data_IF_440486364237
#
_entry.id   IF_440486364237
#
_cell.length_a   1.000
_cell.length_b   1.000
_cell.length_c   1.000
_cell.angle_alpha   90.00
_cell.angle_beta   90.00
_cell.angle_gamma   90.00
#
_symmetry.space_group_name_H-M   'P 1'
#
loop_
_entity.id
_entity.type
_entity.pdbx_description
1 polymer ?
#
# COMPACT_ATOMS: atom_id res chain seq x y z
N UNK A 1 6.59 -4.56 12.65
CA UNK A 1 8.00 -4.01 12.18
C UNK A 1 8.98 -4.70 13.35
N UNK A 2 9.14 -4.21 14.04
CA UNK A 2 9.84 -5.09 14.81
C UNK A 2 10.21 -6.59 14.95
N UNK A 3 9.31 -7.29 14.93
CA UNK A 3 8.96 -8.95 14.34
C UNK A 3 9.38 -9.26 13.11
N UNK A 4 8.92 -8.23 12.16
CA UNK A 4 10.08 -8.57 11.03
C UNK A 4 11.55 -8.11 10.84
N UNK A 5 12.01 -7.35 11.89
CA UNK A 5 13.62 -6.72 11.71
C UNK A 5 14.14 -8.13 12.35
N UNK A 6 13.49 -8.70 13.69
CA UNK A 6 13.85 -9.61 14.23
C UNK A 6 14.12 -11.06 13.63
N UNK A 7 12.94 -11.35 12.81
CA UNK A 7 12.76 -12.72 11.95
C UNK A 7 13.65 -12.75 11.00
N UNK A 8 13.97 -11.58 9.93
CA UNK A 8 14.95 -11.01 9.02
C UNK A 8 16.39 -10.48 9.77
N UNK A 9 16.58 -10.66 10.35
CA UNK A 9 17.98 -10.00 11.11
C UNK A 9 18.50 -8.61 10.30
N UNK A 10 17.11 -7.75 9.60
CA UNK A 10 17.09 -6.40 8.84
C UNK A 10 17.09 -5.47 9.84
N UNK A 11 18.32 -4.58 10.16
CA UNK A 11 17.62 -3.14 11.12
C UNK A 11 16.43 -2.28 11.28
N UNK A 12 15.66 -2.65 12.17
CA UNK A 12 14.51 -1.96 12.30
C UNK A 12 14.11 -0.37 11.74
N UNK A 13 15.32 0.13 11.53
CA UNK A 13 15.15 1.36 10.58
C UNK A 13 15.16 1.30 9.34
N UNK A 14 15.72 0.70 8.66
CA UNK A 14 15.55 -0.11 7.10
C UNK A 14 14.51 -0.34 7.01
N UNK A 15 13.68 -1.05 7.67
CA UNK A 15 12.15 -1.78 7.38
C UNK A 15 11.27 -0.80 7.81
N UNK A 16 11.33 0.44 8.81
CA UNK A 16 10.69 1.43 8.59
C UNK A 16 10.88 2.25 7.47
N UNK A 17 11.86 2.39 7.03
CA UNK A 17 12.05 3.13 5.60
C UNK A 17 11.30 2.57 4.56
N UNK A 18 11.52 1.04 4.36
CA UNK A 18 10.95 0.36 3.60
C UNK A 18 9.57 0.80 3.41
N UNK A 19 8.81 0.39 4.57
CA UNK A 19 7.49 1.19 4.62
C UNK A 19 7.30 2.07 4.86
N UNK A 20 8.06 3.13 4.60
CA UNK A 20 7.32 4.31 4.65
C UNK A 20 7.71 4.95 2.90
N UNK A 21 9.31 4.71 2.17
CA UNK A 21 9.49 4.78 0.83
C UNK A 21 8.27 4.26 -0.12
N UNK A 22 7.02 3.73 0.05
CA UNK A 22 6.19 3.84 -0.96
C UNK A 22 5.66 4.67 -1.28
N UNK A 23 5.91 6.18 -0.27
CA UNK A 23 4.58 6.98 -0.79
C UNK A 23 5.44 8.21 -2.30
N UNK A 24 6.47 7.54 -2.29
CA UNK A 24 7.52 8.58 -3.38
C UNK A 24 7.57 8.09 -4.79
N UNK A 25 7.53 7.15 -5.43
CA UNK A 25 7.95 6.52 -6.34
C UNK A 25 6.84 5.15 -6.99
N UNK A 26 5.41 5.44 -6.97
CA UNK A 26 4.21 4.93 -7.39
C UNK A 26 3.91 5.44 -8.65
N UNK A 27 3.40 4.90 -9.46
CA UNK A 27 2.69 5.10 -11.00
C UNK A 27 1.64 3.88 -11.06
N UNK A 28 0.03 4.50 -11.09
CA UNK A 28 -0.67 3.61 -10.48
C UNK A 28 -2.16 3.84 -11.34
N UNK A 29 -2.82 2.57 -12.16
CA UNK A 29 -3.74 3.03 -12.75
C UNK A 29 -5.35 1.81 -11.94
N UNK A 30 -6.17 2.70 -11.96
CA UNK A 30 -7.26 2.09 -11.12
C UNK A 30 -8.32 2.56 -11.56
N UNK A 31 -9.41 1.61 -12.11
CA UNK A 31 -10.78 1.14 -12.68
C UNK A 31 -11.83 0.63 -11.85
N UNK A 32 -12.98 1.46 -11.80
CA UNK A 32 -13.84 0.54 -11.31
C UNK A 32 -15.05 0.94 -12.22
N UNK A 33 -15.63 -0.16 -12.80
CA UNK A 33 -16.80 -0.03 -13.68
C UNK A 33 -17.99 -0.91 -13.43
N UNK A 34 -19.22 -0.39 -14.01
CA UNK A 34 -20.14 -1.49 -13.11
C UNK A 34 -21.51 -1.93 -14.84
N UNK A 35 -21.08 -3.33 -14.72
CA UNK A 35 -21.78 -3.82 -15.84
C UNK A 35 -23.61 -3.70 -15.64
N UNK A 36 -24.26 -4.09 -17.39
CA UNK A 36 -25.55 -3.87 -16.92
C UNK A 36 -26.55 -4.52 -15.84
N UNK A 37 -25.41 -5.27 -15.65
CA UNK A 37 -26.58 -5.85 -14.12
C UNK A 37 -26.07 -5.43 -12.63
N UNK A 38 -25.37 -4.21 -13.11
CA UNK A 38 -25.22 -4.01 -11.68
C UNK A 38 -23.94 -4.14 -10.97
N UNK A 39 -23.32 -5.00 -11.33
CA UNK A 39 -22.26 -5.70 -11.06
C UNK A 39 -20.78 -4.90 -11.08
N UNK A 40 -19.89 -4.47 -10.08
CA UNK A 40 -18.91 -3.15 -10.12
C UNK A 40 -17.86 -4.63 -9.71
N UNK A 41 -16.74 -4.18 -10.91
CA UNK A 41 -15.49 -4.72 -10.95
C UNK A 41 -14.52 -3.18 -10.33
N UNK A 42 -13.51 -3.59 -9.95
CA UNK A 42 -12.91 -3.26 -9.14
C UNK A 42 -10.99 -3.54 -9.47
N UNK A 43 -10.57 -2.94 -10.34
CA UNK A 43 -9.36 -3.49 -10.36
C UNK A 43 -8.04 -2.18 -10.98
N UNK A 44 -6.74 -3.09 -11.18
CA UNK A 44 -5.74 -1.94 -10.76
C UNK A 44 -4.35 -2.38 -11.45
N UNK A 45 -3.21 -1.51 -11.62
CA UNK A 45 -2.16 -1.86 -11.85
C UNK A 45 -1.47 -1.27 -11.06
N UNK A 46 -0.13 -1.62 -10.22
CA UNK A 46 0.45 -0.96 -9.45
C UNK A 46 1.95 -1.01 -9.96
N UNK A 47 2.70 0.20 -10.82
CA UNK A 47 3.89 0.02 -11.52
C UNK A 47 4.41 0.76 -10.27
N UNK A 48 5.60 0.19 -9.46
CA UNK A 48 6.51 0.84 -8.43
C UNK A 48 8.24 0.32 -8.86
N UNK A 49 8.53 1.41 -7.71
CA UNK A 49 10.09 0.80 -8.38
C UNK A 49 10.89 1.33 -9.65
N UNK A 50 10.32 1.93 -10.26
CA UNK A 50 10.57 2.79 -11.66
C UNK A 50 11.90 4.07 -11.57
N UNK A 51 12.72 4.30 -11.84
CA UNK A 51 13.98 4.82 -12.12
C UNK A 51 14.74 4.53 -10.89
N UNK A 52 14.56 3.86 -10.09
CA UNK A 52 15.82 2.81 -9.27
C UNK A 52 16.05 1.95 -9.64
N UNK A 53 17.44 2.39 -9.87
CA UNK A 53 18.60 1.43 -10.69
C UNK A 53 17.65 0.96 -12.00
N UNK A 54 18.86 0.52 -13.21
CA UNK A 54 18.51 0.07 -14.26
C UNK A 54 19.41 -0.86 -15.13
N UNK A 55 18.77 -2.09 -15.14
CA UNK A 55 19.81 -3.02 -16.23
C UNK A 55 19.86 -3.00 -17.29
N UNK A 56 20.95 -2.59 -17.74
CA UNK A 56 21.07 -2.42 -19.26
C UNK A 56 20.77 -3.53 -20.03
N UNK A 57 20.79 -5.20 -19.53
CA UNK A 57 21.02 -6.22 -20.04
C UNK A 57 19.46 -6.65 -20.20
N UNK A 58 18.98 -7.16 -19.33
CA UNK A 58 17.46 -6.74 -19.02
C UNK A 58 16.61 -6.29 -19.02
N UNK A 59 16.67 -4.75 -19.53
CA UNK A 59 15.74 -3.70 -19.78
C UNK A 59 14.70 -3.65 -18.41
N UNK A 60 15.09 -3.23 -17.86
CA UNK A 60 14.13 -3.84 -16.47
C UNK A 60 14.54 -3.01 -15.09
N UNK A 61 13.54 -2.26 -14.34
CA UNK A 61 14.38 -1.09 -13.54
C UNK A 61 14.24 -2.59 -12.00
N UNK A 62 15.57 -2.52 -11.36
CA UNK A 62 16.48 -3.12 -10.57
C UNK A 62 15.42 -3.53 -9.42
N UNK A 63 14.70 -2.55 -8.81
CA UNK A 63 13.74 -2.71 -7.32
C UNK A 63 12.60 -2.88 -8.42
N UNK A 64 11.95 -2.62 -9.24
CA UNK A 64 10.64 -2.93 -9.84
C UNK A 64 10.79 -5.01 -10.11
N UNK A 65 11.79 -5.19 -10.34
CA UNK A 65 12.39 -6.59 -10.56
C UNK A 65 12.22 -7.41 -9.43
N UNK A 66 12.92 -6.61 -8.55
CA UNK A 66 13.00 -7.13 -7.12
C UNK A 66 11.24 -7.42 -6.22
N UNK A 67 10.92 -6.66 -6.14
CA UNK A 67 9.47 -6.23 -5.88
C UNK A 67 8.61 -7.42 -5.92
N UNK A 68 8.84 -7.51 -7.58
CA UNK A 68 7.88 -8.54 -8.09
C UNK A 68 7.99 -10.01 -7.38
N UNK A 69 9.45 -10.50 -7.56
CA UNK A 69 9.79 -11.94 -6.34
C UNK A 69 8.81 -11.64 -4.39
N UNK A 70 8.31 -10.50 -4.59
CA UNK A 70 8.08 -10.05 -2.95
C UNK A 70 6.65 -10.10 -2.87
N UNK A 71 5.74 -9.77 -4.08
CA UNK A 71 4.52 -10.03 -4.09
C UNK A 71 4.04 -10.90 -3.51
N UNK A 72 2.87 -10.91 -2.68
CA UNK A 72 1.77 -11.94 -1.97
C UNK A 72 0.43 -11.51 -1.69
N UNK A 73 -0.15 -12.46 -1.98
CA UNK A 73 -1.63 -12.36 -1.13
C UNK A 73 -2.02 -12.54 -0.28
N UNK A 74 -2.91 -11.33 0.08
CA UNK A 74 -2.87 -11.87 2.37
C UNK A 74 -4.50 -11.75 2.73
N UNK A 75 -4.77 -13.06 3.07
CA UNK A 75 -5.91 -13.02 4.03
C UNK A 75 -5.76 -12.47 5.23
N UNK A 76 -6.44 -11.45 5.62
CA UNK A 76 -6.29 -11.02 7.02
C UNK A 76 -7.17 -11.74 7.73
N UNK A 77 -7.25 -12.44 8.96
CA UNK A 77 -8.38 -13.28 9.74
C UNK A 77 -8.42 -12.61 11.10
N UNK A 78 -9.67 -12.47 11.28
CA UNK A 78 -10.15 -11.94 12.83
C UNK A 78 -11.37 -13.17 12.75
N UNK A 79 -11.14 -13.76 14.10
CA UNK A 79 -11.84 -14.21 14.60
C UNK A 79 -12.50 -15.47 14.19
N UNK A 80 -11.57 -16.12 13.31
CA UNK A 80 -11.27 -17.06 12.31
C UNK A 80 -12.04 -16.69 11.29
N UNK A 81 -12.33 -15.85 10.62
CA UNK A 81 -13.08 -15.73 9.41
C UNK A 81 -11.97 -15.04 8.82
N UNK A 82 -11.96 -14.39 7.10
CA UNK A 82 -11.55 -13.20 6.49
C UNK A 82 -12.00 -12.27 7.06
N UNK A 83 -11.53 -11.18 7.28
CA UNK A 83 -11.80 -10.05 7.44
C UNK A 83 -11.47 -8.91 6.62
N UNK A 84 -10.83 -9.45 5.76
CA UNK A 84 -10.28 -8.67 4.25
C UNK A 84 -9.34 -9.16 3.64
N UNK A 85 -9.02 -8.94 2.36
CA UNK A 85 -8.21 -9.44 1.52
C UNK A 85 -7.25 -8.42 0.39
N UNK A 86 -6.07 -8.74 0.65
CA UNK A 86 -5.33 -7.67 0.18
C UNK A 86 -3.71 -8.47 -1.02
N UNK A 87 -3.49 -7.27 -1.84
CA UNK A 87 -2.04 -7.54 -2.51
C UNK A 87 -1.23 -6.71 -1.68
N UNK A 88 0.30 -7.63 -1.60
CA UNK A 88 1.06 -6.63 -0.79
C UNK A 88 2.34 -7.32 -1.23
N UNK A 89 3.37 -6.56 -0.42
CA UNK A 89 4.75 -6.79 -0.42
C UNK A 89 5.06 -7.70 0.64
N UNK A 90 5.72 -8.61 0.77
CA UNK A 90 6.48 -9.09 2.14
C UNK A 90 7.34 -8.19 2.98
N UNK A 91 6.98 -7.60 4.04
CA UNK A 91 7.78 -6.87 5.40
C UNK A 91 6.98 -5.56 4.77
N UNK A 92 5.98 -5.59 4.38
CA UNK A 92 5.43 -4.23 3.90
C UNK A 92 4.27 -4.43 4.70
N UNK A 93 3.79 -3.31 5.60
CA UNK A 93 2.65 -3.63 6.60
C UNK A 93 1.26 -2.43 6.64
N UNK A 94 1.77 -1.30 5.30
CA UNK A 94 1.06 -1.12 5.10
C UNK A 94 -0.38 -1.60 3.43
N UNK A 95 -1.63 -1.07 3.53
CA UNK A 95 -1.98 -1.65 2.17
C UNK A 95 -2.38 -0.71 0.91
N UNK A 96 -1.65 -0.79 -0.14
CA UNK A 96 -2.24 -0.13 -1.61
C UNK A 96 -3.57 -0.57 -2.02
N UNK A 97 -3.60 -2.42 -1.75
CA UNK A 97 -5.04 -2.40 -2.94
C UNK A 97 -5.91 -3.35 -1.46
N UNK A 98 -7.02 -3.20 -1.41
CA UNK A 98 -7.54 -4.62 -1.00
C UNK A 98 -9.14 -4.56 -0.52
N UNK A 99 -9.84 -5.78 -0.66
CA UNK A 99 -11.07 -5.58 -0.44
C UNK A 99 -11.78 -6.90 0.53
N UNK A 100 -12.99 -5.57 1.20
CA UNK A 100 -13.47 -6.47 2.44
C UNK A 100 -14.78 -6.80 1.50
N UNK A 101 -14.69 -8.82 1.70
CA UNK A 101 -15.98 -9.35 0.97
C UNK A 101 -17.61 -8.89 1.25
N UNK A 102 -17.84 -8.45 0.15
CA UNK A 102 -19.91 -7.96 0.41
C UNK A 102 -19.62 -6.36 1.01
N UNK A 103 -18.74 -5.95 1.08
CA UNK A 103 -18.61 -4.21 1.57
C UNK A 103 -18.58 -3.26 0.67
N UNK A 104 -16.44 -3.24 0.38
CA UNK A 104 -15.97 -2.51 -0.14
C UNK A 104 -14.70 -3.36 -0.72
N UNK A 105 -14.04 -2.17 -1.68
CA UNK A 105 -12.43 -2.50 -2.25
C UNK A 105 -12.20 -1.14 -2.47
N UNK A 106 -10.63 -1.01 -2.15
CA UNK A 106 -10.08 -0.04 -2.23
C UNK A 106 -8.71 -0.15 -3.03
N UNK A 107 -8.18 1.37 -3.33
CA UNK A 107 -6.98 1.20 -3.87
C UNK A 107 -6.39 2.62 -3.81
N UNK A 108 -5.20 3.23 -3.61
CA UNK A 108 -4.77 3.98 -3.62
C UNK A 108 -3.43 4.74 -4.79
N UNK A 109 -3.70 5.56 -5.53
CA UNK A 109 -2.71 5.99 -6.43
C UNK A 109 -2.24 7.32 -5.72
N UNK A 110 -0.66 7.08 -6.26
CA UNK A 110 0.26 8.47 -5.90
C UNK A 110 -0.41 9.96 -6.10
N UNK A 111 -0.19 11.00 -5.78
CA UNK A 111 -0.80 12.21 -6.24
C UNK A 111 0.52 13.27 -6.19
N UNK A 112 1.05 13.38 -7.21
CA UNK A 112 2.19 14.59 -7.14
C UNK A 112 1.68 16.02 -6.80
N UNK A 113 2.35 16.51 -5.87
CA UNK A 113 2.22 18.15 -5.59
C UNK A 113 3.15 19.16 -4.68
N UNK A 114 3.48 19.84 -5.40
CA UNK A 114 4.63 20.82 -4.82
C UNK A 114 4.55 20.52 -3.19
N UNK A 115 3.90 20.86 -2.33
CA UNK A 115 3.54 20.26 -1.00
C UNK A 115 2.87 18.64 -0.82
N UNK A 116 3.91 17.92 -1.23
CA UNK A 116 3.18 16.61 -1.15
C UNK A 116 4.18 15.97 -0.21
N UNK A 117 3.90 14.45 -0.37
CA UNK A 117 4.99 13.38 0.73
C UNK A 117 6.25 13.61 0.88
N UNK A 118 7.08 14.44 1.00
CA UNK A 118 8.28 15.30 1.34
C UNK A 118 7.83 15.99 2.20
N UNK A 119 7.01 17.08 2.02
CA UNK A 119 6.25 17.58 3.04
C UNK A 119 6.30 17.23 4.17
N UNK A 120 5.18 16.56 4.03
CA UNK A 120 4.62 15.46 4.88
C UNK A 120 5.36 14.46 5.71
N UNK A 121 6.42 14.01 5.53
CA UNK A 121 7.37 13.15 6.05
C UNK A 121 8.15 14.18 6.97
N UNK A 122 8.93 15.41 6.55
CA UNK A 122 9.48 16.42 7.34
C UNK A 122 8.32 16.86 8.91
N UNK A 123 7.23 16.88 8.21
CA UNK A 123 6.62 17.39 9.34
C UNK A 123 6.41 16.43 10.27
N UNK A 124 5.81 15.06 10.12
CA UNK A 124 6.24 14.29 10.74
C UNK A 124 7.57 13.92 11.02
N UNK A 125 8.79 13.88 11.06
CA UNK A 125 9.74 13.78 11.38
C UNK A 125 10.28 14.36 12.68
N UNK A 126 10.36 15.94 12.23
CA UNK A 126 10.45 17.36 13.16
C UNK A 126 9.16 17.39 14.31
N UNK A 127 7.82 16.62 14.06
CA UNK A 127 6.90 16.32 15.66
C UNK A 127 5.88 17.54 15.15
N UNK A 128 5.89 18.74 14.01
CA UNK A 128 5.07 19.50 13.62
C UNK A 128 3.89 18.83 13.46
N UNK A 129 3.91 17.43 12.85
CA UNK A 129 2.17 16.95 12.58
C UNK A 129 2.61 15.49 13.17
N UNK A 130 2.48 15.31 14.37
CA UNK A 130 2.70 14.36 14.97
C UNK A 130 1.54 12.63 14.62
N UNK A 131 0.68 13.41 14.19
CA UNK A 131 -0.87 12.52 14.28
C UNK A 131 -0.80 12.38 12.81
N UNK A 132 0.08 12.87 11.73
CA UNK A 132 -0.22 12.68 10.43
C UNK A 132 -0.35 11.07 10.02
N UNK A 133 -1.33 10.81 8.99
CA UNK A 133 -1.03 9.13 8.84
C UNK A 133 -0.69 8.76 7.65
N UNK A 134 -0.22 8.08 7.58
CA UNK A 134 0.93 7.44 5.93
C UNK A 134 -0.49 6.78 5.10
N UNK A 135 -0.69 7.21 4.09
CA UNK A 135 -1.68 6.86 3.04
C UNK A 135 -1.94 5.19 3.27
N UNK A 136 -1.29 4.57 2.96
CA UNK A 136 -1.33 2.99 2.97
C UNK A 136 -1.78 2.45 4.68
N UNK A 137 -1.40 2.85 5.42
CA UNK A 137 -1.62 2.46 6.97
C UNK A 137 -3.46 3.01 6.95
N UNK A 138 -3.87 4.49 6.61
CA UNK A 138 -4.91 4.79 6.75
C UNK A 138 -5.80 4.12 5.97
N UNK A 139 -5.56 3.58 4.60
CA UNK A 139 -6.24 2.49 3.92
C UNK A 139 -6.53 1.39 4.33
N UNK A 140 -5.22 0.29 5.36
CA UNK A 140 -5.51 -0.53 6.13
C UNK A 140 -6.20 -0.61 7.08
N UNK A 141 -6.05 0.36 8.11
CA UNK A 141 -7.49 0.92 9.02
C UNK A 141 -8.50 0.86 8.21
N UNK A 142 -8.97 1.35 7.45
CA UNK A 142 -10.17 1.74 6.73
C UNK A 142 -10.39 0.28 6.63
N UNK A 143 -10.09 -1.00 6.10
CA UNK A 143 -10.20 -2.01 5.52
C UNK A 143 -10.57 -2.90 6.92
N UNK A 144 -9.94 -2.50 8.29
CA UNK A 144 -9.92 -3.44 9.30
C UNK A 144 -11.26 -2.79 9.84
N UNK A 145 -11.32 -1.26 10.21
CA UNK A 145 -12.55 -1.30 11.05
C UNK A 145 -13.73 -0.61 10.45
N UNK A 146 -13.94 -0.64 8.99
CA UNK A 146 -15.22 -0.13 8.77
C UNK A 146 -15.81 -1.17 7.67
N UNK A 147 -16.90 -1.77 7.70
CA UNK A 147 -18.10 -2.70 7.21
C UNK A 147 -18.43 -2.33 5.90
N UNK A 148 -19.16 -0.97 5.47
CA UNK A 148 -19.58 -0.31 4.33
C UNK A 148 -19.12 0.90 3.84
N UNK A 149 -19.37 1.47 2.32
CA UNK A 149 -18.87 2.64 2.09
C UNK A 149 -19.62 3.88 2.35
N UNK A 150 -20.53 3.56 3.34
CA UNK A 150 -21.06 4.89 3.71
C UNK A 150 -20.30 5.07 5.10
N UNK A 151 -19.93 6.52 4.73
CA UNK A 151 -19.33 6.93 6.30
C UNK A 151 -20.49 7.31 6.83
N UNK A 152 -21.02 7.01 8.04
CA UNK A 152 -21.84 7.77 9.17
C UNK A 152 -21.76 9.41 8.91
N UNK A 153 -22.92 9.89 8.17
CA UNK A 153 -23.21 11.05 7.89
C UNK A 153 -24.30 10.88 9.23
#
# INVERSE_FOLDING_TARGET
MMSIADDTGIPVGQIVIYNIFYEIFTVCTSIIAQDPNGHIVHARNLDFGLFLGWNPNTHEWSISSALRKMIINVNWIKDGKILYKSNNFAGYVGIYNGMKQNAFSVTANERFQLAGGYLGMYRWLTGLEPNGKWMSWLTRETLEQFNSMLLPF
#
